data_IF_111622428045
#
_entry.id   IF_111622428045
#
_cell.length_a   1.000
_cell.length_b   1.000
_cell.length_c   1.000
_cell.angle_alpha   90.00
_cell.angle_beta   90.00
_cell.angle_gamma   90.00
#
_symmetry.space_group_name_H-M   'P 1'
#
loop_
_entity.id
_entity.type
_entity.pdbx_description
1 polymer ?
#
# COMPACT_ATOMS: atom_id res chain seq x y z
N UNK A 1 7.02 -20.12 -0.76
CA UNK A 1 6.06 -19.32 -0.76
C UNK A 1 6.16 -18.55 -2.21
N UNK A 2 5.72 -18.03 -2.86
CA UNK A 2 5.74 -16.97 -4.27
C UNK A 2 4.40 -16.78 -4.80
N UNK A 3 4.39 -15.48 -4.73
CA UNK A 3 3.25 -15.15 -5.34
C UNK A 3 3.28 -13.83 -7.19
N UNK A 4 2.67 -14.57 -8.15
CA UNK A 4 2.68 -13.36 -9.28
C UNK A 4 1.94 -12.13 -8.81
N UNK A 5 2.73 -11.02 -9.64
CA UNK A 5 2.15 -9.56 -9.53
C UNK A 5 2.77 -9.11 -10.71
N UNK A 6 1.90 -7.83 -10.94
CA UNK A 6 2.45 -6.99 -12.35
C UNK A 6 2.95 -6.23 -11.37
N UNK A 7 3.84 -5.33 -11.96
CA UNK A 7 4.83 -4.01 -11.78
C UNK A 7 5.00 -3.41 -12.68
N UNK A 8 4.79 -2.19 -11.76
CA UNK A 8 6.25 -0.99 -13.02
C UNK A 8 6.51 0.29 -11.98
N UNK A 9 7.80 0.98 -12.41
CA UNK A 9 8.34 1.69 -12.12
C UNK A 9 7.61 3.32 -12.55
N UNK A 10 7.82 4.43 -11.55
CA UNK A 10 6.48 5.91 -11.87
C UNK A 10 7.19 6.19 -10.91
N UNK A 11 7.79 7.69 -11.90
CA UNK A 11 8.23 8.69 -11.52
C UNK A 11 7.04 9.44 -9.74
N UNK A 12 7.89 10.48 -9.38
CA UNK A 12 6.94 11.01 -8.04
C UNK A 12 5.97 11.90 -8.87
N UNK A 13 5.61 12.28 -9.70
CA UNK A 13 4.94 13.19 -10.33
C UNK A 13 3.56 12.82 -10.56
N UNK A 14 3.77 11.57 -11.14
CA UNK A 14 2.82 10.49 -11.72
C UNK A 14 2.01 10.42 -10.09
N UNK A 15 2.84 9.68 -9.49
CA UNK A 15 2.37 9.07 -8.05
C UNK A 15 1.98 10.59 -6.85
N UNK A 16 2.25 11.13 -7.11
CA UNK A 16 1.84 12.40 -6.25
C UNK A 16 0.30 13.05 -7.25
N UNK A 17 -0.38 12.80 -8.39
CA UNK A 17 -0.67 13.00 -8.76
C UNK A 17 -1.91 12.41 -8.63
N UNK A 18 -1.63 11.36 -8.90
CA UNK A 18 -2.66 10.00 -8.02
C UNK A 18 -2.70 10.15 -6.91
N UNK A 19 -2.32 10.16 -5.98
CA UNK A 19 -2.53 10.30 -4.44
C UNK A 19 -3.35 11.53 -4.29
N UNK A 20 -3.56 12.63 -4.80
CA UNK A 20 -4.13 13.96 -4.61
C UNK A 20 -5.44 13.77 -5.51
N UNK A 21 -5.55 13.06 -6.42
CA UNK A 21 -7.14 13.06 -7.33
C UNK A 21 -7.74 11.70 -6.18
N UNK A 22 -7.67 11.22 -5.90
CA UNK A 22 -8.48 9.92 -5.28
C UNK A 22 -9.17 10.22 -4.08
N UNK A 23 -10.33 9.97 -4.10
CA UNK A 23 -11.39 10.23 -3.26
C UNK A 23 -11.19 8.90 -2.02
N UNK A 24 -10.62 9.62 -1.02
CA UNK A 24 -9.97 9.13 0.13
C UNK A 24 -11.54 8.72 1.13
N UNK A 25 -11.39 7.83 2.39
CA UNK A 25 -12.38 7.38 2.74
C UNK A 25 -12.55 8.44 3.71
N UNK A 26 -13.99 8.77 4.69
CA UNK A 26 -14.13 9.64 5.14
C UNK A 26 -13.53 9.25 6.46
N UNK A 27 -13.35 10.82 6.85
CA UNK A 27 -12.47 11.41 8.06
C UNK A 27 -11.19 10.92 7.61
N UNK A 28 -10.34 10.44 6.56
CA UNK A 28 -9.53 10.54 6.13
C UNK A 28 -8.59 10.97 5.33
N UNK A 29 -7.83 11.79 5.73
CA UNK A 29 -6.77 13.07 5.07
C UNK A 29 -5.60 12.38 4.48
N UNK A 30 -5.08 12.82 3.25
CA UNK A 30 -4.43 12.15 2.54
C UNK A 30 -3.12 13.37 2.68
N UNK A 31 -3.54 14.61 3.25
CA UNK A 31 -2.91 15.76 3.78
C UNK A 31 -1.19 15.58 4.26
N UNK A 32 -1.21 14.77 4.99
CA UNK A 32 -0.10 14.43 6.23
C UNK A 32 1.20 13.51 5.10
N UNK A 33 0.69 12.46 4.29
CA UNK A 33 1.15 11.54 3.95
C UNK A 33 1.98 12.44 2.36
N UNK A 34 0.97 13.87 1.80
CA UNK A 34 1.57 13.86 0.66
C UNK A 34 2.84 15.38 1.35
N UNK A 35 2.22 15.59 2.76
CA UNK A 35 3.36 16.29 3.13
C UNK A 35 4.81 15.94 3.38
N UNK A 36 4.75 14.95 3.58
CA UNK A 36 5.67 13.79 3.95
C UNK A 36 6.51 13.54 2.57
N UNK A 37 5.48 13.02 1.18
CA UNK A 37 6.24 12.72 0.15
C UNK A 37 6.73 13.97 -0.42
N UNK A 38 6.14 15.24 -0.78
CA UNK A 38 7.09 16.19 -1.11
C UNK A 38 8.42 16.68 -0.38
N UNK A 39 8.70 16.46 1.11
CA UNK A 39 9.65 16.94 1.97
C UNK A 39 10.52 15.42 1.42
N UNK A 40 10.54 14.79 0.95
CA UNK A 40 11.12 13.54 0.48
C UNK A 40 11.55 13.51 -0.32
N UNK A 41 10.99 14.07 -1.30
CA UNK A 41 10.98 14.23 -2.92
C UNK A 41 12.06 15.15 -2.81
N UNK A 42 11.71 16.30 -2.10
CA UNK A 42 12.82 17.69 -1.75
C UNK A 42 14.21 17.46 -1.42
N UNK A 43 13.91 16.23 -0.14
CA UNK A 43 15.45 16.26 -0.12
C UNK A 43 16.15 15.32 -0.60
N UNK A 44 15.99 14.62 -1.31
CA UNK A 44 16.20 13.49 -2.65
C UNK A 44 16.18 12.22 -2.21
N UNK A 45 15.30 12.37 -1.15
CA UNK A 45 14.97 10.34 -0.42
C UNK A 45 14.09 9.69 -0.93
N UNK A 46 13.84 10.37 -1.96
CA UNK A 46 12.95 9.23 -2.45
C UNK A 46 12.68 9.67 -4.43
N UNK A 47 13.32 9.08 -5.07
CA UNK A 47 13.46 9.35 -6.92
C UNK A 47 11.97 8.81 -7.75
N UNK A 48 11.71 7.58 -7.15
CA UNK A 48 10.41 7.00 -7.87
C UNK A 48 9.74 6.15 -6.84
N UNK A 49 8.66 5.52 -7.38
CA UNK A 49 7.98 4.36 -6.93
C UNK A 49 7.89 3.35 -7.57
N UNK A 50 7.88 1.40 -7.08
CA UNK A 50 7.75 1.08 -7.79
C UNK A 50 6.38 0.49 -7.39
N UNK A 51 5.21 0.59 -8.05
CA UNK A 51 3.82 -0.08 -7.91
C UNK A 51 3.60 -1.35 -8.13
N UNK A 52 3.02 -2.07 -7.67
CA UNK A 52 2.31 -3.69 -7.69
C UNK A 52 1.20 -3.76 -7.10
N UNK A 53 0.50 -4.65 -8.39
CA UNK A 53 -0.83 -5.03 -7.55
C UNK A 53 -0.39 -7.12 -7.88
N UNK A 54 -0.85 -7.21 -6.77
CA UNK A 54 -0.60 -9.11 -6.90
C UNK A 54 -1.81 -10.05 -7.69
N UNK A 55 -1.46 -10.93 -8.39
CA UNK A 55 -2.33 -11.94 -8.60
C UNK A 55 -2.54 -12.97 -7.68
N UNK A 56 -3.79 -13.28 -7.08
CA UNK A 56 -4.50 -13.69 -5.93
C UNK A 56 -5.34 -15.00 -6.63
N UNK A 57 -4.85 -16.47 -6.05
CA UNK A 57 -5.59 -17.21 -5.94
C UNK A 57 -6.75 -17.08 -5.03
N UNK A 58 -7.75 -17.64 -5.88
CA UNK A 58 -9.36 -17.87 -5.08
C UNK A 58 -9.77 -16.37 -4.84
N UNK A 59 -9.64 -15.43 -5.45
CA UNK A 59 -10.72 -13.76 -5.73
C UNK A 59 -11.09 -14.39 -6.78
N UNK A 60 -12.24 -13.18 -6.64
CA UNK A 60 -13.12 -12.79 -7.15
C UNK A 60 -12.90 -12.16 -8.59
N UNK A 61 -12.35 -11.95 -9.80
CA UNK A 61 -12.41 -11.16 -10.88
C UNK A 61 -13.13 -10.79 -11.39
N UNK A 62 -13.44 -9.57 -10.92
CA UNK A 62 -14.54 -8.25 -11.83
C UNK A 62 -13.89 -7.24 -12.49
N UNK A 63 -14.91 -7.16 -13.70
CA UNK A 63 -15.08 -5.89 -14.70
C UNK A 63 -15.58 -5.03 -14.23
N UNK A 64 -14.83 -3.57 -13.96
CA UNK A 64 -15.04 -2.04 -13.71
C UNK A 64 -16.47 -1.73 -14.95
N UNK A 65 -17.45 -1.48 -14.27
CA UNK A 65 -18.21 -0.53 -15.73
C UNK A 65 -17.21 0.84 -16.10
N UNK A 66 -17.40 0.71 -17.40
CA UNK A 66 -16.73 1.95 -18.06
C UNK A 66 -15.31 1.61 -18.52
N UNK A 67 -14.64 0.36 -17.78
CA UNK A 67 -13.71 0.00 -18.07
C UNK A 67 -12.98 -1.15 -19.08
N UNK A 68 -11.79 -1.65 -19.06
CA UNK A 68 -11.34 -3.07 -20.28
C UNK A 68 -10.76 -3.49 -18.92
N UNK A 69 -10.19 -3.26 -17.84
CA UNK A 69 -10.01 -3.97 -16.63
C UNK A 69 -10.59 -4.18 -15.64
N UNK A 70 -10.04 -5.94 -15.85
CA UNK A 70 -10.56 -7.12 -14.89
C UNK A 70 -9.63 -7.00 -13.67
N UNK A 71 -9.92 -6.71 -12.25
CA UNK A 71 -9.38 -6.54 -11.13
C UNK A 71 -9.72 -8.07 -10.23
N UNK A 72 -8.72 -8.19 -9.48
CA UNK A 72 -9.26 -9.16 -8.26
C UNK A 72 -9.74 -8.36 -6.85
N UNK A 73 -10.75 -8.80 -6.77
CA UNK A 73 -11.24 -8.16 -5.64
C UNK A 73 -11.37 -8.96 -4.47
N UNK A 74 -10.87 -8.51 -3.31
CA UNK A 74 -10.81 -8.77 -2.12
C UNK A 74 -12.31 -9.08 -1.47
N UNK A 75 -12.64 -9.62 -0.40
CA UNK A 75 -13.46 -9.75 0.46
C UNK A 75 -12.75 -9.21 1.90
N UNK A 76 -13.01 -7.73 2.05
CA UNK A 76 -12.59 -7.55 2.99
C UNK A 76 -13.50 -6.44 4.27
N UNK A 77 -13.23 -6.33 5.18
CA UNK A 77 -14.12 -5.48 6.03
C UNK A 77 -13.56 -4.80 6.40
N UNK A 78 -14.23 -3.44 6.50
CA UNK A 78 -13.75 -2.54 7.42
C UNK A 78 -13.60 -2.20 8.62
N UNK A 79 -12.70 -1.71 9.69
CA UNK A 79 -12.84 -1.62 10.56
C UNK A 79 -13.28 -1.24 11.51
N UNK A 80 -14.54 -1.45 11.71
CA UNK A 80 -15.50 -1.16 13.08
C UNK A 80 -15.13 -0.12 14.06
N UNK A 81 -13.65 0.49 14.49
CA UNK A 81 -13.69 1.33 15.23
C UNK A 81 -12.85 2.50 14.29
N UNK A 82 -12.55 2.41 12.72
CA UNK A 82 -12.14 3.12 12.22
C UNK A 82 -12.54 2.46 10.49
N UNK A 83 -13.59 2.83 10.36
CA UNK A 83 -14.68 2.59 9.03
C UNK A 83 -13.82 2.76 7.79
N UNK A 84 -12.99 4.06 7.74
CA UNK A 84 -12.45 4.41 6.73
C UNK A 84 -11.12 3.25 6.24
N UNK A 85 -10.73 2.41 7.00
CA UNK A 85 -9.64 1.88 7.21
C UNK A 85 -10.21 -0.09 7.16
N UNK A 86 -9.62 -0.69 5.87
CA UNK A 86 -9.83 -1.98 5.83
C UNK A 86 -8.87 -2.67 6.75
N UNK A 87 -9.72 -4.06 6.95
CA UNK A 87 -8.86 -5.26 8.04
C UNK A 87 -7.35 -5.66 7.17
N UNK A 88 -6.30 -5.33 7.37
CA UNK A 88 -5.12 -6.07 6.73
C UNK A 88 -4.49 -6.44 5.53
N UNK A 89 -3.04 -6.38 5.50
CA UNK A 89 -2.53 -6.71 4.02
C UNK A 89 -2.00 -8.33 4.23
N UNK A 90 -1.36 -9.00 3.47
CA UNK A 90 -0.90 -10.36 3.97
C UNK A 90 0.95 -9.97 4.40
N UNK A 91 1.19 -10.96 5.20
CA UNK A 91 2.88 -10.60 5.28
C UNK A 91 3.51 -10.62 4.40
N UNK A 92 3.52 -11.38 3.25
CA UNK A 92 3.65 -11.90 2.50
C UNK A 92 4.15 -10.72 1.06
N UNK A 93 2.46 -9.54 1.32
CA UNK A 93 2.79 -8.56 0.24
C UNK A 93 3.40 -7.53 0.84
N UNK A 94 3.59 -7.24 2.47
CA UNK A 94 4.56 -6.59 3.06
C UNK A 94 5.83 -6.45 2.83
N UNK A 95 6.28 -8.08 3.16
CA UNK A 95 7.86 -8.40 2.63
C UNK A 95 8.40 -7.93 1.31
N UNK A 96 7.51 -7.71 0.78
CA UNK A 96 8.02 -7.10 -0.63
C UNK A 96 8.40 -5.87 -0.59
N UNK A 97 7.45 -5.05 -0.48
CA UNK A 97 7.00 -3.82 -0.16
C UNK A 97 8.80 -3.50 0.82
N UNK A 98 9.22 -3.99 1.83
CA UNK A 98 10.01 -3.39 2.82
C UNK A 98 10.74 -3.90 2.48
N UNK A 99 11.39 -5.12 1.64
CA UNK A 99 12.67 -5.37 0.79
C UNK A 99 12.93 -4.20 0.28
N UNK A 100 11.99 -3.82 -0.78
CA UNK A 100 12.10 -2.37 -2.21
C UNK A 100 12.48 -1.49 -1.48
N UNK A 101 11.99 -1.07 -0.22
CA UNK A 101 12.49 0.42 0.25
C UNK A 101 13.25 0.74 0.89
N UNK A 102 14.12 -0.70 1.35
CA UNK A 102 15.34 -0.84 1.96
C UNK A 102 15.04 -1.32 3.55
N UNK A 103 13.92 -1.89 3.91
CA UNK A 103 13.73 -2.64 5.22
C UNK A 103 14.52 -3.87 4.95
N UNK A 104 14.98 -4.18 6.45
CA UNK A 104 15.52 -5.12 6.58
C UNK A 104 14.38 -6.45 7.43
N UNK A 105 14.22 -7.71 5.97
CA UNK A 105 13.30 -8.67 6.76
C UNK A 105 13.36 -9.11 7.81
N UNK A 106 12.73 -9.42 8.68
CA UNK A 106 13.10 -10.12 9.56
C UNK A 106 13.43 -12.09 9.45
N UNK A 107 14.84 -12.30 9.90
CA UNK A 107 14.63 -14.36 9.72
C UNK A 107 13.27 -15.08 9.20
N UNK A 108 12.39 -14.92 10.42
CA UNK A 108 11.27 -15.73 10.39
C UNK A 108 10.70 -15.70 9.23
N UNK A 109 10.62 -14.61 8.46
CA UNK A 109 9.68 -14.18 6.75
C UNK A 109 10.96 -14.91 5.81
N UNK A 110 11.98 -15.11 6.27
CA UNK A 110 12.71 -15.45 4.75
C UNK A 110 12.77 -16.85 5.26
N UNK A 111 11.75 -17.92 3.96
CA UNK A 111 12.07 -18.95 3.63
C UNK A 111 12.91 -19.53 2.79
N UNK A 112 13.94 -20.75 3.30
CA UNK A 112 14.95 -21.07 2.16
C UNK A 112 14.55 -22.19 1.32
N UNK A 113 13.63 -22.15 0.43
CA UNK A 113 13.51 -23.20 -0.83
C UNK A 113 13.75 -22.58 -1.81
N UNK A 114 14.98 -22.75 -2.86
CA UNK A 114 15.11 -22.65 -4.34
C UNK A 114 13.91 -21.32 -5.07
N UNK A 115 12.72 -21.33 -4.86
CA UNK A 115 11.92 -21.11 -5.24
C UNK A 115 11.66 -19.34 -4.72
N UNK A 116 11.69 -19.22 -3.25
CA UNK A 116 11.77 -18.30 -2.39
C UNK A 116 12.90 -17.60 -2.78
N UNK A 117 13.89 -18.55 -2.81
CA UNK A 117 15.12 -17.27 -2.91
C UNK A 117 15.58 -16.85 -4.57
N UNK A 118 14.87 -17.33 -5.27
CA UNK A 118 14.33 -16.45 -6.60
C UNK A 118 13.70 -15.31 -6.73
N UNK A 119 12.77 -15.22 -5.80
CA UNK A 119 11.67 -13.93 -5.44
C UNK A 119 12.09 -13.29 -4.94
N UNK A 120 13.09 -13.75 -3.73
CA UNK A 120 13.68 -12.65 -2.95
C UNK A 120 14.91 -11.96 -3.35
N UNK A 121 15.38 -12.72 -4.55
CA UNK A 121 16.44 -11.80 -5.84
C UNK A 121 15.81 -10.79 -6.39
N UNK A 122 14.46 -11.31 -7.09
CA UNK A 122 14.24 -10.70 -7.70
C UNK A 122 13.73 -9.32 -7.80
N UNK A 123 13.02 -9.56 -5.59
CA UNK A 123 12.60 -8.25 -5.50
C UNK A 123 13.89 -7.65 -5.12
N UNK A 124 14.76 -8.30 -4.10
CA UNK A 124 16.26 -7.40 -4.00
C UNK A 124 16.85 -6.40 -5.62
N UNK A 125 16.59 -7.16 -6.16
CA UNK A 125 17.17 -6.40 -7.87
C UNK A 125 16.07 -5.58 -8.28
N UNK A 126 15.11 -4.93 -7.38
CA UNK A 126 13.98 -3.71 -7.83
C UNK A 126 14.55 -2.72 -6.53
N UNK A 127 15.25 -2.80 -5.49
CA UNK A 127 15.63 -2.14 -4.34
C UNK A 127 16.75 -0.85 -5.50
N UNK A 128 15.69 -0.09 -4.77
CA UNK A 128 17.58 1.48 -4.64
C UNK A 128 17.11 1.90 -3.19
N UNK A 129 18.10 2.84 -3.06
CA UNK A 129 18.04 3.60 -1.52
C UNK A 129 16.88 4.55 -1.43
N UNK A 130 16.48 5.78 -2.68
CA UNK A 130 15.67 6.51 -3.08
C UNK A 130 14.20 5.95 -3.57
N UNK A 131 14.05 4.26 -3.75
CA UNK A 131 12.87 4.03 -4.12
C UNK A 131 11.72 3.83 -3.05
N UNK A 132 10.39 4.44 -3.63
CA UNK A 132 9.36 3.99 -2.44
C UNK A 132 8.53 2.83 -3.27
N UNK A 133 8.23 1.96 -2.37
CA UNK A 133 6.93 1.06 -2.67
C UNK A 133 5.66 1.42 -2.36
N UNK A 134 4.58 0.93 -3.46
CA UNK A 134 3.44 1.42 -3.53
C UNK A 134 2.68 -0.59 -3.46
N UNK A 135 1.91 -0.80 -3.20
CA UNK A 135 0.93 -1.97 -2.82
C UNK A 135 -0.22 -1.82 -3.51
N UNK A 136 -0.88 -1.75 -4.53
CA UNK A 136 -2.28 -1.88 -4.47
C UNK A 136 -3.13 -2.98 -4.37
N UNK A 137 -4.31 -3.16 -3.39
CA UNK A 137 -5.13 -3.63 -3.36
C UNK A 137 -6.30 -3.36 -3.73
N UNK A 138 -7.63 -4.40 -4.08
CA UNK A 138 -8.82 -4.25 -4.73
C UNK A 138 -9.84 -4.49 -3.79
N UNK A 139 -10.54 -4.05 -3.10
CA UNK A 139 -11.85 -5.04 -2.38
C UNK A 139 -13.37 -4.25 -2.37
N UNK A 140 -14.33 -5.36 -2.05
CA UNK A 140 -15.59 -5.10 -2.59
C UNK A 140 -15.71 -4.12 -1.37
N UNK A 141 -16.93 -2.90 -1.17
CA UNK A 141 -17.00 -1.92 -0.53
C UNK A 141 -18.51 -1.17 -1.09
N UNK A 142 -19.38 -1.57 -0.66
CA UNK A 142 -20.85 -1.15 -1.27
C UNK A 142 -21.49 -1.65 0.52
N UNK A 143 -21.44 -0.22 0.86
CA UNK A 143 -21.96 -0.43 2.31
C UNK A 143 -21.24 -0.92 3.14
N UNK A 144 -21.93 -1.87 3.71
CA UNK A 144 -21.46 -3.01 4.68
C UNK A 144 -21.45 -4.60 4.62
N UNK A 145 -21.54 -4.65 3.14
CA UNK A 145 -21.10 -5.25 2.25
C UNK A 145 -20.06 -5.54 1.94
N UNK A 146 -18.81 -6.29 1.98
CA UNK A 146 -17.40 -6.86 2.10
C UNK A 146 -17.52 -8.36 0.98
N UNK A 147 -18.60 -9.00 0.40
CA UNK A 147 -18.38 -9.98 -0.15
C UNK A 147 -18.32 -9.98 -1.89
N UNK A 148 -17.02 -9.79 -2.37
CA UNK A 148 -17.11 -9.50 -3.81
C UNK A 148 -18.43 -10.47 -4.25
N UNK A 149 -18.54 -11.39 -4.26
CA UNK A 149 -19.68 -12.21 -5.23
C UNK A 149 -21.57 -11.23 -4.81
N UNK A 150 -21.23 -10.53 -4.05
CA UNK A 150 -22.97 -9.67 -4.00
C UNK A 150 -22.14 -7.83 -4.69
N UNK A 151 -21.49 -7.94 -5.15
CA UNK A 151 -21.42 -6.44 -5.72
C UNK A 151 -22.32 -6.66 -7.14
N UNK A 152 -22.40 -7.76 -7.62
CA UNK A 152 -23.32 -7.97 -8.67
C UNK A 152 -24.14 -9.45 -8.91
N UNK A 153 -25.75 -10.15 -8.90
CA UNK A 153 -25.58 -11.25 -9.07
C UNK A 153 -25.20 -11.56 -10.49
N UNK A 154 -24.90 -10.88 -11.59
CA UNK A 154 -24.00 -11.94 -12.95
C UNK A 154 -22.58 -11.61 -12.36
N UNK A 155 -21.86 -12.66 -12.25
CA UNK A 155 -20.54 -13.30 -12.38
C UNK A 155 -19.88 -12.19 -14.01
N UNK A 156 -20.48 -11.83 -14.38
CA UNK A 156 -20.07 -11.09 -15.99
C UNK A 156 -20.06 -9.57 -16.29
N UNK A 157 -21.03 -9.65 -15.52
CA UNK A 157 -21.81 -8.20 -15.40
C UNK A 157 -20.68 -7.19 -14.60
N UNK A 158 -20.58 -5.73 -15.41
CA UNK A 158 -19.25 -5.15 -15.00
C UNK A 158 -20.38 -4.29 -13.37
N UNK A 159 -19.46 -4.42 -12.62
CA UNK A 159 -19.22 -3.96 -11.37
C UNK A 159 -18.78 -2.73 -11.23
N UNK A 160 -20.19 -1.64 -10.75
CA UNK A 160 -19.80 -0.63 -10.54
C UNK A 160 -18.65 0.78 -10.03
N UNK A 161 -17.91 1.09 -10.45
CA UNK A 161 -16.56 1.53 -9.80
C UNK A 161 -16.86 1.75 -8.45
N UNK A 162 -17.96 2.86 -7.88
CA UNK A 162 -17.80 3.13 -6.58
C UNK A 162 -18.54 2.09 -5.09
N UNK A 163 -18.69 0.60 -5.88
CA UNK A 163 -18.40 -0.36 -5.44
C UNK A 163 -17.33 -1.18 -4.80
N UNK A 164 -16.23 -0.63 -5.17
CA UNK A 164 -14.74 -0.83 -5.17
C UNK A 164 -13.99 -0.15 -4.11
N UNK A 165 -13.29 -0.18 -3.54
CA UNK A 165 -12.17 0.71 -2.51
C UNK A 165 -10.53 -0.06 -3.25
N UNK A 166 -10.01 1.02 -3.38
CA UNK A 166 -8.66 0.87 -3.75
C UNK A 166 -7.84 0.78 -2.51
N UNK A 167 -7.14 -0.12 -2.24
CA UNK A 167 -6.22 0.47 -0.73
C UNK A 167 -4.90 0.52 -1.53
N UNK A 168 -4.10 1.46 -0.69
CA UNK A 168 -3.29 1.85 -1.18
C UNK A 168 -2.15 1.75 0.34
N UNK A 169 -1.54 0.37 0.21
CA UNK A 169 -0.30 0.14 1.20
C UNK A 169 1.56 0.78 0.71
N UNK A 170 1.38 2.09 1.31
CA UNK A 170 2.76 2.66 1.14
C UNK A 170 4.17 2.52 2.07
N UNK A 171 5.07 2.30 1.38
CA UNK A 171 6.31 2.48 2.01
C UNK A 171 7.57 2.85 1.65
N UNK A 172 7.68 4.07 2.17
CA UNK A 172 9.03 5.35 1.93
C UNK A 172 10.13 4.56 1.58
N UNK A 173 11.11 5.00 1.24
CA UNK A 173 12.65 4.35 1.42
C UNK A 173 12.75 4.49 2.43
N UNK A 174 13.83 3.65 2.96
CA UNK A 174 14.27 3.96 4.43
C UNK A 174 15.06 5.25 4.83
N UNK A 175 15.37 5.31 3.80
CA UNK A 175 16.58 6.58 3.76
C UNK A 175 15.67 8.63 3.84
N UNK A 176 14.36 8.30 4.16
CA UNK A 176 13.79 9.34 3.49
C UNK A 176 12.91 9.23 5.24
N UNK A 177 13.39 8.46 5.90
CA UNK A 177 13.08 8.00 7.44
C UNK A 177 13.79 7.04 8.19
N UNK A 178 15.36 7.42 8.31
CA UNK A 178 16.35 6.27 8.89
C UNK A 178 16.14 6.20 10.28
N UNK A 179 15.82 6.79 11.20
CA UNK A 179 14.85 6.98 12.41
C UNK A 179 14.00 6.84 12.78
N UNK A 180 13.09 6.54 11.63
CA UNK A 180 11.47 6.42 12.00
C UNK A 180 11.05 7.58 12.16
N UNK A 181 10.56 8.45 11.08
CA UNK A 181 10.23 9.45 11.54
C UNK A 181 8.62 8.89 11.33
N UNK A 182 7.50 9.68 12.32
CA UNK A 182 6.23 9.13 11.73
C UNK A 182 5.05 10.49 11.32
N UNK A 183 5.06 10.18 10.26
CA UNK A 183 4.26 11.19 8.89
C UNK A 183 2.84 12.30 9.98
N UNK A 184 2.45 12.24 10.92
CA UNK A 184 1.66 13.08 11.70
C UNK A 184 1.93 13.74 12.41
N UNK A 185 1.54 14.65 12.77
CA UNK A 185 1.78 16.12 13.71
C UNK A 185 0.59 15.90 14.81
N UNK A 186 0.74 15.60 15.86
CA UNK A 186 -0.24 15.64 16.62
C UNK A 186 -0.27 17.11 17.51
N UNK A 187 -1.32 18.18 17.15
CA UNK A 187 -1.62 19.13 17.60
C UNK A 187 -1.65 19.47 19.43
N UNK A 188 -0.14 19.52 19.62
CA UNK A 188 0.43 19.86 21.41
C UNK A 188 -0.35 21.05 21.36
N UNK A 189 -1.46 21.21 22.07
CA UNK A 189 -2.07 22.62 23.28
C UNK A 189 -1.96 21.95 24.43
N UNK A 190 -0.58 22.32 25.05
CA UNK A 190 -0.49 23.17 26.17
C UNK A 190 0.96 22.81 26.60
N UNK A 191 2.20 23.83 26.88
CA UNK A 191 3.26 23.85 27.39
C UNK A 191 4.08 23.13 28.19
N UNK A 192 5.21 22.60 27.98
CA UNK A 192 6.52 22.58 28.15
C UNK A 192 7.62 21.32 27.41
N UNK A 193 8.81 21.83 27.41
CA UNK A 193 9.36 21.42 26.51
C UNK A 193 10.15 19.75 26.97
N UNK A 194 9.82 18.99 25.76
CA UNK A 194 11.26 17.79 25.54
C UNK A 194 10.31 17.19 24.65
N UNK A 195 11.49 16.81 23.60
CA UNK A 195 11.63 15.98 22.74
C UNK A 195 11.81 14.81 23.43
N UNK A 196 11.02 13.65 23.12
CA UNK A 196 11.47 12.24 23.64
C UNK A 196 12.45 11.30 22.45
N UNK A 197 13.62 10.98 22.48
CA UNK A 197 14.39 10.35 22.21
C UNK A 197 13.80 9.07 21.93
N UNK A 198 14.39 8.53 20.99
CA UNK A 198 13.87 7.13 21.54
C UNK A 198 15.10 6.35 22.05
N UNK A 199 14.65 5.77 23.68
CA UNK A 199 15.92 4.99 24.42
C UNK A 199 16.16 3.42 23.71
N UNK A 200 17.02 3.01 23.35
CA UNK A 200 17.39 1.65 22.90
C UNK A 200 17.09 1.13 24.12
N UNK A 201 16.46 -0.06 24.01
CA UNK A 201 16.53 -1.03 24.66
C UNK A 201 17.97 -2.08 24.20
#
# INVERSE_FOLDING_TARGET
MTYPAHYGIFDNATVRMLLNEYRWGLNWSVKPTLAFFDAAVKDGHLEDWLVFYPELKNVENRRLAGTNYVLPIQKRLRRKERDFAFAGSSTRQRLAMEVISGGSPTPALLETSPAVSRAQNTVASLHTPTRGAMLLAFAADKGDESDPKTLTLDPNAEVPVGHVASIFYMAFPKQAAPDGKIGFTTRTGQEEDVIVDAAKA
#
